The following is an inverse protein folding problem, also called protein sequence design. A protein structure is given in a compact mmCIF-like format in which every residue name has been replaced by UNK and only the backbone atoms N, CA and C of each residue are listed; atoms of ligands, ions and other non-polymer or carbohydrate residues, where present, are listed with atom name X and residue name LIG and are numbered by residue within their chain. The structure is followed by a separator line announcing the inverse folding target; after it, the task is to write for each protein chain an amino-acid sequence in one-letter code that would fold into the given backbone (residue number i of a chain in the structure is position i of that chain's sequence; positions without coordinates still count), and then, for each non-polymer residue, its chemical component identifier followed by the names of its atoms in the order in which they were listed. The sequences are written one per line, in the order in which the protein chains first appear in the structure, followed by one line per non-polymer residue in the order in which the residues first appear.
data_IF_025723694171
#
_entry.id   IF_025723694171
#
_cell.length_a   1.000
_cell.length_b   1.000
_cell.length_c   1.000
_cell.angle_alpha   90.00
_cell.angle_beta   90.00
_cell.angle_gamma   90.00
#
_symmetry.space_group_name_H-M   'P 1'
#
loop_
_entity.id
_entity.type
_entity.pdbx_description
1 polymer ?
#
# COMPACT_ATOMS: atom_id res chain seq x y z
N UNK A 1 2.63 0.19 10.32
CA UNK A 1 3.91 -0.80 9.73
C UNK A 1 4.88 0.13 9.60
N UNK A 2 6.45 -1.13 9.89
CA UNK A 2 7.30 0.07 9.56
C UNK A 2 8.51 -0.62 9.26
N UNK A 3 9.27 -0.42 7.82
CA UNK A 3 10.34 -0.58 7.67
C UNK A 3 10.68 -2.22 7.70
N UNK A 4 10.68 -3.30 7.23
CA UNK A 4 11.44 -4.37 7.55
C UNK A 4 13.15 -4.26 6.75
N UNK A 5 12.86 -4.20 5.71
CA UNK A 5 14.30 -4.39 4.81
C UNK A 5 13.87 -3.20 3.62
N UNK A 6 14.67 -3.11 2.49
CA UNK A 6 14.67 -2.22 1.59
C UNK A 6 16.29 -1.29 1.52
N UNK A 7 15.90 -0.45 0.01
CA UNK A 7 16.33 0.95 -0.30
C UNK A 7 16.06 1.93 0.11
N UNK A 8 15.41 2.01 1.44
CA UNK A 8 14.81 3.44 2.17
C UNK A 8 15.26 3.15 3.52
N UNK A 9 15.49 4.87 3.59
CA UNK A 9 16.02 5.13 4.58
C UNK A 9 14.71 5.53 5.99
N UNK A 10 13.94 5.37 4.63
CA UNK A 10 12.65 5.20 5.95
C UNK A 10 11.28 4.94 4.97
N UNK A 11 10.62 3.94 5.33
CA UNK A 11 9.87 3.61 4.95
C UNK A 11 8.27 3.50 5.97
N UNK A 12 7.50 3.93 6.22
CA UNK A 12 6.30 3.76 7.41
C UNK A 12 4.94 3.38 6.39
N UNK A 13 4.19 2.83 6.86
CA UNK A 13 3.00 2.94 6.20
C UNK A 13 1.45 1.93 6.96
N UNK A 14 0.96 1.97 6.30
CA UNK A 14 -0.44 1.58 7.38
C UNK A 14 -1.80 1.63 6.22
N UNK A 15 -3.06 0.95 6.41
CA UNK A 15 -4.30 0.53 6.16
C UNK A 15 -4.90 1.22 7.16
N UNK A 16 -5.95 2.00 6.30
CA UNK A 16 -6.75 2.89 7.22
C UNK A 16 -8.20 2.46 6.44
N UNK A 17 -8.97 2.06 7.16
CA UNK A 17 -10.35 1.17 6.56
C UNK A 17 -11.23 2.26 7.50
N UNK A 18 -12.12 3.23 6.43
CA UNK A 18 -13.24 4.04 6.87
C UNK A 18 -14.59 3.03 6.83
N UNK A 19 -15.28 2.79 7.23
CA UNK A 19 -16.78 2.44 7.31
C UNK A 19 -17.70 3.22 6.34
N UNK A 20 -18.39 2.67 5.41
CA UNK A 20 -19.05 3.50 4.36
C UNK A 20 -20.97 2.84 4.61
N UNK A 21 -20.82 1.37 4.76
CA UNK A 21 -22.00 0.76 5.29
C UNK A 21 -21.72 -0.49 6.08
N UNK A 22 -22.76 -1.52 6.69
CA UNK A 22 -22.24 -2.17 7.21
C UNK A 22 -21.36 -3.40 6.79
N UNK A 23 -21.57 -3.58 5.16
CA UNK A 23 -21.02 -4.74 3.79
C UNK A 23 -20.20 -3.96 3.65
N UNK A 24 -20.00 -2.49 3.80
CA UNK A 24 -18.91 -1.90 2.90
C UNK A 24 -17.82 -0.53 3.45
N UNK A 25 -16.74 -0.76 3.39
CA UNK A 25 -15.83 -0.29 3.68
C UNK A 25 -14.77 0.86 2.37
N UNK A 26 -14.29 2.11 2.76
CA UNK A 26 -13.01 2.34 1.97
C UNK A 26 -12.18 2.07 2.76
N UNK A 27 -11.41 1.55 1.73
CA UNK A 27 -9.58 1.07 2.03
C UNK A 27 -8.55 2.49 1.46
N UNK A 28 -7.87 2.92 2.24
CA UNK A 28 -6.90 3.67 1.65
C UNK A 28 -5.74 3.40 2.18
N UNK A 29 -5.00 3.13 1.79
CA UNK A 29 -3.03 3.09 1.87
C UNK A 29 -2.14 3.93 1.58
N UNK A 30 -1.67 4.26 2.61
CA UNK A 30 -0.73 5.54 2.97
C UNK A 30 0.78 4.96 3.49
N UNK A 31 1.45 5.51 2.49
CA UNK A 31 2.99 5.36 2.59
C UNK A 31 3.73 6.34 2.65
N UNK A 32 4.59 6.55 3.50
CA UNK A 32 5.68 7.24 3.95
C UNK A 32 7.14 6.96 3.91
N UNK A 33 8.19 7.62 2.32
CA UNK A 33 9.46 6.74 2.42
C UNK A 33 10.29 7.73 1.87
N UNK A 34 11.61 7.26 2.04
CA UNK A 34 13.00 8.37 1.93
C UNK A 34 13.63 7.19 1.16
N UNK A 35 14.39 7.32 0.12
CA UNK A 35 15.37 6.44 0.03
C UNK A 35 16.43 7.08 0.30
N UNK A 36 17.43 5.73 0.09
CA UNK A 36 18.82 5.92 0.71
C UNK A 36 19.57 6.81 0.03
N UNK A 37 19.35 7.22 -1.58
CA UNK A 37 20.21 8.04 -2.17
C UNK A 37 18.89 8.35 -3.98
N UNK A 38 19.45 9.42 -4.36
CA UNK A 38 19.08 10.10 -5.46
C UNK A 38 18.83 9.18 -6.35
N UNK A 39 19.74 8.30 -6.65
CA UNK A 39 19.67 7.08 -7.92
C UNK A 39 18.80 6.01 -7.99
N UNK A 40 18.57 5.59 -6.82
CA UNK A 40 17.31 5.11 -6.44
C UNK A 40 16.07 5.79 -6.43
N UNK A 41 16.01 6.69 -5.91
CA UNK A 41 14.46 7.48 -6.21
C UNK A 41 14.35 7.83 -7.59
N UNK A 42 14.92 8.34 -8.42
CA UNK A 42 15.00 7.99 -9.96
C UNK A 42 14.43 6.98 -10.77
N UNK A 43 15.04 5.62 -10.36
CA UNK A 43 15.16 4.53 -10.88
C UNK A 43 13.33 3.98 -10.17
N UNK A 44 12.86 4.13 -9.34
CA UNK A 44 11.86 3.66 -8.28
C UNK A 44 10.75 4.37 -8.47
N UNK A 45 11.00 5.99 -8.34
CA UNK A 45 10.02 7.02 -8.78
C UNK A 45 8.55 7.16 -9.05
N UNK A 46 8.91 6.79 -10.59
CA UNK A 46 7.76 6.35 -11.61
C UNK A 46 7.38 5.09 -11.34
N UNK A 47 7.54 4.19 -10.65
CA UNK A 47 6.87 2.74 -10.60
C UNK A 47 6.11 2.59 -9.00
N UNK A 48 7.17 3.92 -8.07
CA UNK A 48 6.54 3.68 -6.85
C UNK A 48 5.27 3.87 -6.62
N UNK A 49 4.35 4.97 -7.45
CA UNK A 49 2.88 4.92 -7.56
C UNK A 49 1.95 4.02 -7.98
N UNK A 50 2.40 3.27 -9.25
CA UNK A 50 1.94 2.13 -9.39
C UNK A 50 1.98 0.77 -8.63
N UNK A 51 3.06 1.12 -7.65
CA UNK A 51 3.08 -0.33 -6.78
C UNK A 51 2.37 -0.25 -5.62
N UNK A 52 2.14 1.23 -5.15
CA UNK A 52 0.85 1.55 -4.43
C UNK A 52 -0.57 0.97 -4.87
N UNK A 53 -0.70 1.22 -6.04
CA UNK A 53 -2.36 1.15 -6.67
C UNK A 53 -2.38 -0.59 -6.60
N UNK A 54 -1.45 -0.99 -7.17
CA UNK A 54 -1.08 -2.21 -7.38
C UNK A 54 -1.35 -3.15 -6.23
N UNK A 55 -1.26 -2.95 -4.66
CA UNK A 55 -0.69 -2.86 -3.40
C UNK A 55 -2.59 -3.12 -3.08
N UNK A 56 -3.65 -1.86 -3.33
CA UNK A 56 -5.00 -1.61 -3.23
C UNK A 56 -5.71 -2.74 -3.93
N UNK A 57 -5.40 -3.12 -4.97
CA UNK A 57 -6.13 -3.75 -6.66
C UNK A 57 -5.74 -5.08 -5.34
N UNK A 58 -4.66 -5.58 -5.19
CA UNK A 58 -4.14 -7.10 -4.56
C UNK A 58 -5.09 -7.41 -3.34
N UNK A 59 -5.07 -6.20 -2.38
CA UNK A 59 -5.88 -5.94 -1.24
C UNK A 59 -7.27 -6.89 -1.12
N UNK A 60 -8.00 -5.61 -2.25
CA UNK A 60 -9.47 -5.81 -2.22
C UNK A 60 -9.91 -6.80 -3.65
N UNK A 61 -8.78 -8.21 -4.02
CA UNK A 61 -8.98 -9.39 -4.69
C UNK A 61 -9.24 -10.29 -3.33
N UNK A 62 -7.68 -9.71 -3.09
CA UNK A 62 -7.80 -11.18 -1.60
C UNK A 62 -8.99 -10.82 -0.49
N UNK A 63 -9.59 -9.91 -0.75
CA UNK A 63 -10.74 -9.50 0.06
C UNK A 63 -11.96 -10.72 -0.49
N UNK A 64 -11.95 -10.28 -1.66
CA UNK A 64 -13.04 -11.12 -2.25
C UNK A 64 -12.77 -12.77 -2.51
N UNK A 65 -11.46 -13.06 -2.34
CA UNK A 65 -11.55 -14.19 -1.64
C UNK A 65 -11.84 -15.03 -0.83
N UNK A 66 -11.34 -13.93 0.35
CA UNK A 66 -11.41 -14.87 1.43
C UNK A 66 -12.82 -13.85 2.45
N UNK A 67 -13.63 -13.30 2.01
CA UNK A 67 -15.00 -12.99 1.93
C UNK A 67 -15.47 -13.10 1.27
N UNK A 68 -15.87 -13.68 0.28
CA UNK A 68 -16.91 -13.86 -0.89
C UNK A 68 -18.24 -14.72 0.22
N UNK A 69 -18.95 -14.15 0.35
CA UNK A 69 -20.10 -14.85 0.37
C UNK A 69 -20.72 -15.93 0.29
N UNK A 70 -20.78 -16.43 1.34
CA UNK A 70 -22.01 -17.72 1.06
C UNK A 70 -23.35 -16.90 1.51
#
# INVERSE_FOLDING_TARGET
MHLVDGPFKKLIGGWKFTPLQPEACRIEFQLDFEFTNKLIELAFGRIFKELASNMVQAFTVRAKEVYRAG
#
